data_IF_494247406089
#
_entry.id   IF_494247406089
#
_cell.length_a   1.000
_cell.length_b   1.000
_cell.length_c   1.000
_cell.angle_alpha   90.00
_cell.angle_beta   90.00
_cell.angle_gamma   90.00
#
_symmetry.space_group_name_H-M   'P 1'
#
loop_
_entity.id
_entity.type
_entity.pdbx_description
1 polymer ?
#
# COMPACT_ATOMS: atom_id res chain seq x y z
N UNK A 1 85.13 12.87 12.39
CA UNK A 1 83.84 13.24 12.03
C UNK A 1 82.68 12.21 12.35
N UNK A 2 82.36 12.95 13.91
CA UNK A 2 81.48 12.69 14.96
C UNK A 2 80.12 12.78 13.90
N UNK A 3 79.69 11.73 13.89
CA UNK A 3 78.12 11.61 13.17
C UNK A 3 77.01 11.74 14.38
N UNK A 4 76.19 12.82 14.31
CA UNK A 4 75.06 13.32 15.28
C UNK A 4 73.80 12.46 15.38
N UNK A 5 73.80 11.18 16.20
CA UNK A 5 72.29 10.95 15.51
C UNK A 5 71.37 11.39 16.29
N UNK A 6 70.55 11.99 15.35
CA UNK A 6 69.30 12.71 15.57
C UNK A 6 68.89 11.75 16.08
N UNK A 7 67.94 11.84 17.58
CA UNK A 7 67.29 11.27 18.41
C UNK A 7 65.93 11.44 17.85
N UNK A 8 65.14 10.89 17.30
CA UNK A 8 63.99 10.57 16.68
C UNK A 8 62.75 11.01 17.44
N UNK A 9 63.14 12.27 18.75
CA UNK A 9 62.31 12.20 19.61
C UNK A 9 61.21 14.07 19.32
N UNK A 10 61.71 13.73 17.68
CA UNK A 10 60.73 15.68 17.47
C UNK A 10 60.46 15.51 16.48
N UNK A 11 59.89 14.08 16.12
CA UNK A 11 58.81 13.55 14.87
C UNK A 11 57.61 13.11 15.20
N UNK A 12 57.09 13.85 16.00
CA UNK A 12 56.20 13.77 16.78
C UNK A 12 54.91 13.83 15.09
N UNK A 13 54.24 12.77 14.91
CA UNK A 13 53.27 12.53 13.58
C UNK A 13 52.97 13.43 13.48
N UNK A 14 53.11 14.61 12.35
CA UNK A 14 51.93 15.39 12.35
C UNK A 14 51.15 15.39 11.01
N UNK A 15 50.62 14.10 11.14
CA UNK A 15 49.26 13.61 10.53
C UNK A 15 47.86 13.00 11.85
N UNK A 16 47.01 13.69 11.33
CA UNK A 16 46.42 12.88 12.19
C UNK A 16 46.17 11.70 12.34
N UNK A 17 45.69 11.08 13.75
CA UNK A 17 45.82 9.84 14.31
C UNK A 17 44.07 9.69 14.06
N UNK A 18 44.01 8.07 13.49
CA UNK A 18 42.49 7.53 13.80
C UNK A 18 42.63 6.18 15.16
N UNK A 19 41.63 7.08 15.79
CA UNK A 19 40.80 6.26 16.86
C UNK A 19 39.88 5.40 16.72
N UNK A 20 39.76 4.08 17.14
CA UNK A 20 38.70 3.15 17.14
C UNK A 20 37.93 2.64 18.27
N UNK A 21 36.62 2.40 18.58
CA UNK A 21 36.31 2.00 20.08
C UNK A 21 35.50 3.21 20.36
N UNK A 22 34.65 2.54 21.44
CA UNK A 22 33.31 3.22 21.98
C UNK A 22 33.97 3.84 23.40
N UNK A 23 35.34 3.93 23.73
CA UNK A 23 35.82 4.70 24.92
C UNK A 23 36.77 6.38 24.17
N UNK A 24 36.30 7.64 24.53
CA UNK A 24 36.81 8.63 24.01
C UNK A 24 38.52 8.46 24.18
N UNK A 25 38.98 8.90 23.27
CA UNK A 25 40.17 8.46 23.39
C UNK A 25 41.44 10.05 24.13
N UNK A 26 42.37 8.93 24.77
CA UNK A 26 43.25 9.99 25.93
C UNK A 26 44.02 10.49 24.98
N UNK A 27 44.37 12.30 25.14
CA UNK A 27 45.25 13.16 24.92
C UNK A 27 45.27 13.23 23.22
N UNK A 28 43.88 13.62 22.63
CA UNK A 28 43.52 13.67 21.26
C UNK A 28 44.62 14.71 20.73
N UNK A 29 44.78 14.95 19.93
CA UNK A 29 45.64 16.31 18.95
C UNK A 29 44.71 16.92 18.10
N UNK A 30 44.46 18.15 17.54
CA UNK A 30 43.70 18.49 16.72
C UNK A 30 44.25 18.01 15.60
N UNK A 31 42.88 17.54 14.51
CA UNK A 31 43.05 17.26 13.48
C UNK A 31 42.87 15.82 13.30
N UNK A 32 43.08 15.30 14.68
CA UNK A 32 42.57 13.66 15.01
C UNK A 32 40.99 13.41 14.70
N UNK A 33 40.88 12.00 14.37
CA UNK A 33 39.56 11.24 14.06
C UNK A 33 39.57 10.68 15.17
N UNK A 34 38.07 10.08 15.71
CA UNK A 34 37.82 9.08 16.29
C UNK A 34 36.48 8.37 15.49
N UNK A 35 36.89 7.08 15.26
CA UNK A 35 35.51 6.03 15.10
C UNK A 35 34.79 5.40 16.16
N UNK A 36 33.58 5.09 16.77
CA UNK A 36 33.26 4.71 17.57
C UNK A 36 32.47 3.09 17.21
N UNK A 37 32.25 2.31 17.58
CA UNK A 37 31.33 1.23 17.42
C UNK A 37 30.29 0.88 16.25
N UNK A 38 29.68 2.19 16.44
CA UNK A 38 28.68 2.75 15.58
C UNK A 38 29.08 3.34 14.48
N UNK A 39 30.10 3.31 14.10
CA UNK A 39 30.79 3.80 12.91
C UNK A 39 30.56 5.46 12.68
N UNK A 40 30.28 5.97 14.26
CA UNK A 40 30.30 7.63 13.87
C UNK A 40 31.63 8.29 14.00
N UNK A 41 31.84 9.05 12.78
CA UNK A 41 33.21 9.58 12.98
C UNK A 41 33.39 10.96 13.58
N UNK A 42 34.20 11.40 14.35
CA UNK A 42 34.10 12.80 14.97
C UNK A 42 35.51 13.27 14.97
N UNK A 43 35.84 14.76 14.60
CA UNK A 43 37.01 15.33 14.74
C UNK A 43 37.29 16.26 15.51
N UNK A 44 38.33 15.91 15.83
CA UNK A 44 39.07 16.63 17.27
C UNK A 44 38.69 18.27 16.55
N UNK A 45 38.61 19.15 17.17
CA UNK A 45 38.67 20.90 17.27
C UNK A 45 38.94 21.01 18.35
N UNK A 46 39.44 22.49 18.43
CA UNK A 46 39.89 23.12 19.40
C UNK A 46 38.92 22.79 21.02
N UNK A 47 39.09 21.78 21.08
CA UNK A 47 39.01 21.54 23.15
C UNK A 47 37.96 20.26 22.81
N UNK A 48 37.28 19.94 21.95
CA UNK A 48 35.97 19.30 21.87
C UNK A 48 36.28 18.47 20.63
N UNK A 49 35.39 17.37 20.63
CA UNK A 49 34.99 16.39 19.33
C UNK A 49 33.71 16.61 18.79
N UNK A 50 34.09 16.89 17.12
CA UNK A 50 32.57 17.66 16.67
C UNK A 50 32.68 16.34 15.63
N UNK A 51 31.18 16.14 15.68
CA UNK A 51 30.51 14.76 15.01
C UNK A 51 31.08 15.14 13.49
N UNK A 52 31.65 14.52 12.76
CA UNK A 52 32.03 14.35 11.22
C UNK A 52 31.21 13.02 10.71
N UNK A 53 30.07 12.25 10.99
CA UNK A 53 29.74 10.98 10.62
C UNK A 53 28.76 11.66 9.20
N UNK A 54 29.03 11.04 8.13
CA UNK A 54 28.13 10.77 7.02
C UNK A 54 26.80 10.03 7.03
N UNK A 55 26.73 9.70 8.24
CA UNK A 55 25.20 8.86 8.59
C UNK A 55 24.53 9.96 8.44
N UNK A 56 23.46 9.53 7.41
CA UNK A 56 22.15 10.21 7.29
C UNK A 56 21.28 10.14 8.89
N UNK A 57 21.21 10.90 9.61
CA UNK A 57 19.78 11.14 10.39
C UNK A 57 18.14 11.18 10.09
N UNK A 58 17.65 9.93 10.46
CA UNK A 58 16.29 10.01 9.54
C UNK A 58 15.32 9.82 10.79
N UNK A 59 14.44 10.48 10.49
CA UNK A 59 13.10 10.37 11.54
C UNK A 59 11.75 10.27 10.69
N UNK A 60 10.57 10.52 11.21
CA UNK A 60 9.30 10.16 10.83
C UNK A 60 8.56 8.64 10.55
N UNK A 61 7.83 9.27 10.67
CA UNK A 61 6.87 7.66 10.70
C UNK A 61 6.94 7.11 12.11
N UNK A 62 6.17 5.74 12.04
CA UNK A 62 7.00 4.71 13.41
C UNK A 62 8.04 4.03 12.86
N UNK A 63 9.18 4.18 13.79
CA UNK A 63 10.15 3.53 13.16
C UNK A 63 10.62 2.28 13.75
N UNK A 64 11.27 0.68 13.47
CA UNK A 64 11.44 -0.08 14.05
C UNK A 64 12.93 -0.60 12.90
N UNK A 65 13.35 -1.97 13.42
CA UNK A 65 14.97 -2.03 13.36
C UNK A 65 14.94 -3.48 13.37
N UNK A 66 14.85 -4.11 12.01
CA UNK A 66 14.54 -5.64 12.01
C UNK A 66 15.69 -6.22 10.74
N UNK A 67 16.51 -7.05 11.13
CA UNK A 67 17.71 -7.21 9.94
C UNK A 67 19.11 -6.75 9.67
N UNK A 68 18.92 -5.77 10.17
CA UNK A 68 19.67 -4.94 9.98
C UNK A 68 19.64 -3.65 8.88
N UNK A 69 17.91 -3.55 9.22
CA UNK A 69 17.69 -2.53 8.22
C UNK A 69 16.77 -1.76 9.15
N UNK A 70 16.83 -0.38 9.33
CA UNK A 70 15.58 0.43 9.64
C UNK A 70 14.92 0.76 9.03
N UNK A 71 13.08 0.64 9.32
CA UNK A 71 12.24 0.55 8.55
C UNK A 71 11.53 1.65 9.04
N UNK A 72 10.72 2.85 8.77
CA UNK A 72 9.83 3.51 8.68
C UNK A 72 8.78 3.24 8.21
N UNK A 73 7.62 3.08 9.19
CA UNK A 73 6.38 2.84 8.39
C UNK A 73 5.26 4.22 8.41
N UNK A 74 4.58 4.90 7.56
CA UNK A 74 3.63 5.20 7.51
C UNK A 74 2.27 4.86 7.57
N UNK A 75 1.52 5.18 8.69
CA UNK A 75 -0.19 4.88 8.00
C UNK A 75 -1.29 5.94 8.13
N UNK A 76 -0.36 7.13 8.12
CA UNK A 76 -0.93 8.39 8.40
C UNK A 76 -0.15 9.01 7.67
N UNK A 77 -0.72 10.61 6.83
CA UNK A 77 0.15 11.61 6.31
C UNK A 77 1.09 12.07 7.31
N UNK A 78 2.13 12.35 6.93
CA UNK A 78 3.20 13.09 8.06
C UNK A 78 4.36 13.59 7.14
N UNK A 79 5.75 13.45 7.24
CA UNK A 79 7.44 13.72 6.79
C UNK A 79 8.15 13.24 7.58
N UNK A 80 9.08 12.73 6.85
CA UNK A 80 10.31 12.06 6.72
C UNK A 80 11.16 13.07 6.72
N UNK A 81 12.02 13.64 7.33
CA UNK A 81 13.48 14.30 7.03
C UNK A 81 14.70 13.45 7.25
N UNK A 82 15.70 13.93 6.34
CA UNK A 82 16.85 13.03 6.07
C UNK A 82 17.51 14.37 6.54
N UNK A 83 18.76 14.14 7.35
CA UNK A 83 19.38 15.10 7.77
C UNK A 83 21.18 14.71 7.75
N UNK A 84 22.36 15.75 7.48
CA UNK A 84 23.46 15.34 8.10
C UNK A 84 23.73 14.61 6.96
N UNK A 85 23.19 13.73 6.15
CA UNK A 85 24.14 13.05 4.61
C UNK A 85 23.25 12.64 3.74
N UNK A 86 23.30 12.26 2.67
CA UNK A 86 22.05 11.05 1.68
C UNK A 86 22.08 10.21 1.76
N UNK A 87 20.94 9.69 2.16
CA UNK A 87 20.98 7.79 1.91
C UNK A 87 20.77 7.35 0.83
N UNK A 88 22.19 6.33 0.74
CA UNK A 88 21.91 5.38 -0.76
C UNK A 88 20.55 3.72 -0.19
N UNK A 89 20.74 3.28 -0.78
CA UNK A 89 19.82 1.93 -1.03
C UNK A 89 18.87 1.93 -0.36
N UNK A 90 17.71 3.08 -0.16
CA UNK A 90 16.30 2.83 0.53
C UNK A 90 15.65 2.76 -0.60
N UNK A 91 14.97 1.96 -0.41
CA UNK A 91 13.25 0.75 -0.35
C UNK A 91 12.63 1.32 -0.19
N UNK A 92 11.36 1.52 -0.77
CA UNK A 92 10.24 2.43 -0.76
C UNK A 92 9.30 1.16 -1.35
N UNK A 93 7.93 1.22 -0.60
CA UNK A 93 6.78 0.88 -0.85
C UNK A 93 6.00 2.03 -0.66
N UNK A 94 4.88 2.27 -1.88
CA UNK A 94 3.78 2.71 -1.96
C UNK A 94 2.56 2.28 -1.92
N UNK A 95 1.14 2.39 -1.35
CA UNK A 95 0.50 1.95 -1.83
C UNK A 95 -0.68 3.22 -1.45
N UNK A 96 -1.42 3.10 -2.25
CA UNK A 96 -2.51 4.27 -2.20
C UNK A 96 -4.20 3.74 -1.38
N UNK A 97 -4.73 4.36 -1.46
CA UNK A 97 -5.99 3.66 -0.48
C UNK A 97 -6.98 3.18 -2.07
N UNK A 98 -7.43 1.91 -1.49
CA UNK A 98 -8.49 1.17 -1.97
C UNK A 98 -9.91 1.64 -2.31
N UNK A 99 -10.74 0.89 -3.51
CA UNK A 99 -11.90 1.76 -3.85
C UNK A 99 -13.02 1.07 -2.88
N UNK A 100 -13.89 1.70 -2.50
CA UNK A 100 -15.28 0.97 -2.11
C UNK A 100 -15.71 0.21 -2.53
N UNK A 101 -16.42 -0.99 -2.48
CA UNK A 101 -17.61 -2.14 -3.15
C UNK A 101 -18.43 -0.99 -3.75
N UNK A 102 -19.22 -1.47 -4.83
CA UNK A 102 -20.64 -0.97 -5.62
C UNK A 102 -21.68 -1.55 -4.47
N UNK A 103 -22.55 -0.76 -4.86
CA UNK A 103 -24.12 -1.78 -4.56
C UNK A 103 -25.10 -2.36 -5.68
N UNK A 104 -25.99 -3.31 -5.14
CA UNK A 104 -27.22 -3.65 -5.51
C UNK A 104 -26.87 -4.20 -7.13
N UNK A 105 -25.93 -5.24 -6.28
CA UNK A 105 -25.77 -6.58 -7.47
C UNK A 105 -24.26 -5.84 -8.08
N UNK A 106 -23.37 -5.72 -6.65
CA UNK A 106 -22.56 -4.49 -6.87
C UNK A 106 -21.11 -5.22 -7.06
N UNK A 107 -19.80 -4.66 -7.98
CA UNK A 107 -19.13 -5.27 -8.06
C UNK A 107 -18.27 -4.88 -6.79
N UNK A 108 -17.37 -5.57 -6.60
CA UNK A 108 -15.77 -5.46 -6.03
C UNK A 108 -14.78 -4.09 -6.02
N UNK A 109 -14.35 -3.29 -5.49
CA UNK A 109 -13.97 -2.17 -5.49
C UNK A 109 -12.58 -2.66 -5.61
N UNK A 110 -11.96 -2.30 -6.22
CA UNK A 110 -10.33 -2.05 -7.11
C UNK A 110 -9.34 -1.79 -5.88
N UNK A 111 -8.06 -2.31 -5.73
CA UNK A 111 -7.15 -2.44 -4.82
C UNK A 111 -6.74 -0.67 -5.14
N UNK A 112 -6.14 -0.68 -4.05
CA UNK A 112 -5.28 0.85 -4.88
C UNK A 112 -3.44 0.31 -5.52
N UNK A 113 -3.15 1.55 -6.00
CA UNK A 113 -1.88 1.71 -6.62
C UNK A 113 -1.01 1.12 -5.86
N UNK A 114 -0.20 0.32 -6.70
CA UNK A 114 1.26 -0.08 -5.83
C UNK A 114 2.20 0.30 -6.02
N UNK A 115 3.40 1.05 -5.85
CA UNK A 115 4.45 1.19 -6.20
C UNK A 115 5.76 0.83 -5.38
N UNK A 116 6.73 0.06 -5.76
CA UNK A 116 7.99 -0.67 -5.02
C UNK A 116 8.88 0.35 -6.15
N UNK A 117 10.16 0.25 -5.21
CA UNK A 117 11.30 0.81 -5.20
C UNK A 117 11.90 -0.15 -4.07
N UNK A 118 13.34 -1.49 -5.10
CA UNK A 118 13.98 -1.99 -4.62
C UNK A 118 14.39 -3.03 -4.98
N UNK A 119 15.15 -4.20 -3.93
CA UNK A 119 15.57 -5.18 -5.35
C UNK A 119 14.33 -6.25 -5.19
N UNK A 120 13.19 -6.48 -4.26
CA UNK A 120 12.18 -7.77 -4.65
C UNK A 120 11.34 -7.43 -6.20
N UNK A 121 11.00 -8.57 -6.52
CA UNK A 121 9.92 -7.86 -7.79
C UNK A 121 8.65 -8.29 -7.76
N UNK A 122 7.70 -7.83 -8.31
CA UNK A 122 8.02 -7.30 -9.12
C UNK A 122 8.18 -5.32 -8.70
N UNK A 123 9.04 -4.95 -9.52
CA UNK A 123 9.37 -3.44 -8.67
C UNK A 123 9.65 -2.18 -10.22
N UNK A 124 9.40 -1.35 -9.83
CA UNK A 124 9.03 -0.02 -10.63
C UNK A 124 10.15 0.25 -10.96
N UNK A 125 11.30 0.30 -10.09
CA UNK A 125 12.70 0.54 -10.03
C UNK A 125 13.87 -0.22 -8.78
N UNK A 126 15.02 0.11 -9.19
CA UNK A 126 15.91 -0.71 -8.15
C UNK A 126 15.62 0.51 -6.93
N UNK A 127 16.65 0.14 -5.69
CA UNK A 127 16.51 1.22 -3.97
C UNK A 127 16.95 2.66 -4.60
N UNK A 128 16.99 3.61 -3.58
CA UNK A 128 16.68 4.87 -4.27
C UNK A 128 17.61 5.47 -3.36
N UNK A 129 18.05 6.79 -4.16
CA UNK A 129 19.19 7.32 -3.07
C UNK A 129 18.22 8.70 -2.37
N UNK A 130 17.84 8.76 -1.19
CA UNK A 130 17.26 10.36 -0.49
C UNK A 130 17.98 11.20 -0.27
N UNK A 131 18.23 12.42 -0.72
CA UNK A 131 19.41 13.41 -0.16
C UNK A 131 18.77 14.00 0.82
N UNK A 132 19.53 14.42 1.68
CA UNK A 132 19.29 15.52 2.57
C UNK A 132 18.29 16.65 2.43
N UNK A 133 16.98 16.55 3.56
CA UNK A 133 15.51 17.22 3.11
C UNK A 133 14.68 16.78 3.97
N UNK A 134 13.47 17.23 3.67
CA UNK A 134 12.09 16.94 4.45
C UNK A 134 11.23 16.48 3.03
N UNK A 135 10.25 15.44 3.21
CA UNK A 135 9.48 15.02 2.37
C UNK A 135 8.60 14.90 3.01
N UNK A 136 7.29 15.22 2.38
CA UNK A 136 6.26 15.32 2.55
C UNK A 136 5.34 13.84 2.07
N UNK A 137 4.71 13.01 3.13
CA UNK A 137 4.28 11.72 2.88
C UNK A 137 2.47 11.87 3.07
N UNK A 138 2.23 11.52 2.10
CA UNK A 138 0.35 11.33 1.81
C UNK A 138 -0.17 10.36 1.50
N UNK A 139 -1.07 9.72 2.96
CA UNK A 139 -1.30 8.39 3.25
C UNK A 139 -2.70 9.04 2.44
N UNK A 140 -3.16 7.91 1.28
CA UNK A 140 -4.58 7.96 0.87
C UNK A 140 -5.66 7.36 1.50
N UNK A 141 -6.60 7.72 2.24
CA UNK A 141 -7.70 7.40 2.39
C UNK A 141 -8.53 6.11 1.45
N UNK A 142 -8.75 5.02 2.00
CA UNK A 142 -10.08 3.91 0.91
C UNK A 142 -10.89 5.08 0.85
N UNK A 143 -11.75 4.71 0.08
CA UNK A 143 -13.28 5.19 -0.70
C UNK A 143 -14.12 5.08 0.69
N UNK A 144 -14.55 6.18 0.57
CA UNK A 144 -15.79 5.99 1.53
C UNK A 144 -17.06 4.61 1.47
N UNK A 145 -17.26 4.11 2.61
CA UNK A 145 -18.51 3.14 2.20
C UNK A 145 -19.81 3.74 1.67
N UNK A 146 -20.59 3.23 0.78
CA UNK A 146 -22.04 3.90 0.75
C UNK A 146 -22.94 3.75 1.52
N UNK A 147 -23.41 4.84 1.98
CA UNK A 147 -24.82 4.68 2.89
C UNK A 147 -25.97 5.16 2.34
N UNK A 148 -27.24 4.38 2.28
CA UNK A 148 -28.24 4.20 1.50
C UNK A 148 -29.48 3.89 2.17
N UNK A 149 -30.90 4.60 2.32
CA UNK A 149 -31.90 3.75 2.43
C UNK A 149 -32.55 2.53 1.91
N UNK A 150 -32.78 1.28 2.34
CA UNK A 150 -33.62 0.41 1.65
C UNK A 150 -34.78 1.16 0.57
N UNK A 151 -34.71 0.77 -0.73
CA UNK A 151 -35.92 1.11 -1.64
C UNK A 151 -35.57 2.40 -2.56
N UNK A 152 -34.21 2.62 -2.14
CA UNK A 152 -33.89 3.97 -2.81
C UNK A 152 -33.22 4.18 -4.33
N UNK A 153 -34.13 4.09 -5.01
CA UNK A 153 -33.35 3.77 -6.68
C UNK A 153 -32.42 4.96 -6.76
N UNK A 154 -32.24 5.81 -5.96
CA UNK A 154 -31.43 6.83 -6.19
C UNK A 154 -30.31 6.83 -6.70
N UNK A 155 -29.42 6.75 -8.06
CA UNK A 155 -28.75 6.87 -8.90
C UNK A 155 -27.58 7.45 -7.84
N UNK A 156 -27.55 8.10 -6.83
CA UNK A 156 -26.74 9.51 -6.51
C UNK A 156 -25.70 8.95 -5.11
N UNK A 157 -24.65 9.21 -5.57
CA UNK A 157 -23.66 9.54 -4.57
C UNK A 157 -24.49 10.37 -3.83
N UNK A 158 -24.35 11.14 -2.48
CA UNK A 158 -24.57 12.43 -2.29
C UNK A 158 -24.37 13.25 -3.25
N UNK A 159 -23.33 13.38 -3.63
CA UNK A 159 -22.58 14.09 -4.76
C UNK A 159 -23.17 14.29 -5.97
N UNK A 160 -24.51 13.80 -6.47
CA UNK A 160 -24.92 14.04 -7.74
C UNK A 160 -24.11 13.19 -9.11
N UNK A 161 -23.23 12.08 -8.49
CA UNK A 161 -21.95 11.58 -9.60
C UNK A 161 -22.15 10.26 -10.17
N UNK A 162 -23.79 9.77 -9.77
CA UNK A 162 -24.15 8.05 -9.63
C UNK A 162 -23.87 7.20 -8.78
N UNK A 163 -24.23 5.85 -8.76
CA UNK A 163 -24.25 5.10 -7.62
C UNK A 163 -23.12 4.11 -7.29
N UNK A 164 -21.92 4.19 -8.06
CA UNK A 164 -20.53 3.53 -7.75
C UNK A 164 -19.77 3.52 -6.86
N UNK A 165 -19.22 2.56 -6.29
CA UNK A 165 -18.40 2.68 -5.32
C UNK A 165 -17.44 3.96 -5.50
N UNK A 166 -17.33 4.81 -4.18
CA UNK A 166 -16.19 5.70 -3.92
C UNK A 166 -14.76 5.20 -4.52
N UNK A 167 -13.89 6.05 -4.87
CA UNK A 167 -12.61 5.49 -5.28
C UNK A 167 -11.75 5.77 -4.39
N UNK A 168 -10.47 5.31 -4.27
CA UNK A 168 -9.39 5.74 -3.07
C UNK A 168 -8.95 6.21 -3.75
N UNK A 169 -8.24 7.15 -2.36
CA UNK A 169 -7.46 8.82 -2.26
C UNK A 169 -5.71 8.39 -2.90
N UNK A 170 -4.92 9.21 -3.68
CA UNK A 170 -3.35 8.92 -4.24
C UNK A 170 -2.86 8.76 -2.46
N UNK A 171 -1.74 7.91 -2.48
CA UNK A 171 -0.60 8.12 -1.96
C UNK A 171 0.58 8.65 -2.42
N UNK A 172 1.37 9.82 -2.01
CA UNK A 172 1.91 10.31 -2.50
C UNK A 172 3.37 10.65 -1.68
N UNK A 173 4.47 10.41 -1.95
CA UNK A 173 6.04 10.68 -1.59
C UNK A 173 7.26 10.76 -2.66
N UNK A 174 7.76 12.07 -2.20
CA UNK A 174 9.13 12.16 -3.52
C UNK A 174 9.02 12.63 -4.88
N UNK A 175 7.25 12.82 -4.83
CA UNK A 175 7.16 13.18 -6.09
C UNK A 175 6.48 12.43 -7.00
N UNK A 176 6.66 11.21 -6.50
CA UNK A 176 6.02 10.49 -7.12
C UNK A 176 4.14 9.57 -6.50
N UNK A 177 3.53 9.44 -7.00
CA UNK A 177 2.02 9.14 -6.95
C UNK A 177 1.49 7.84 -7.05
N UNK A 178 1.34 6.97 -6.13
CA UNK A 178 0.30 5.60 -6.24
C UNK A 178 -0.98 5.98 -6.33
N UNK A 179 -1.67 5.63 -7.24
CA UNK A 179 -3.02 6.18 -7.59
C UNK A 179 -4.26 5.50 -6.79
N UNK A 180 -5.15 5.70 -6.27
CA UNK A 180 -6.64 5.03 -5.76
C UNK A 180 -7.23 4.50 -6.61
N UNK A 181 -7.61 3.06 -6.06
CA UNK A 181 -8.27 2.52 -6.66
C UNK A 181 -9.22 2.50 -7.01
N UNK A 182 -10.07 2.00 -8.13
CA UNK A 182 -11.20 2.56 -8.64
C UNK A 182 -12.16 1.66 -7.88
N UNK A 183 -13.99 2.48 -7.68
CA UNK A 183 -14.90 1.96 -7.07
C UNK A 183 -15.84 0.89 -7.51
N UNK A 184 -16.51 0.16 -7.19
CA UNK A 184 -17.49 -0.84 -7.70
C UNK A 184 -18.32 -0.89 -8.19
N UNK A 185 -18.88 -1.40 -9.41
CA UNK A 185 -19.95 -0.57 -10.40
C UNK A 185 -21.25 -0.87 -9.62
N UNK A 186 -22.26 -0.61 -10.00
CA UNK A 186 -23.75 -0.04 -9.15
C UNK A 186 -24.77 -0.81 -10.38
N UNK A 187 -25.50 -1.39 -10.12
CA UNK A 187 -27.02 -2.37 -10.72
C UNK A 187 -26.28 -2.45 -12.55
N UNK A 188 -25.96 -2.15 -13.07
CA UNK A 188 -25.49 -2.68 -14.78
C UNK A 188 -24.10 -1.74 -15.12
N UNK A 189 -24.07 -1.05 -14.10
CA UNK A 189 -22.27 -0.44 -14.48
C UNK A 189 -21.36 -0.40 -13.95
N UNK A 190 -20.24 -0.31 -15.31
CA UNK A 190 -18.66 -0.27 -15.14
C UNK A 190 -18.42 -0.03 -13.53
N UNK A 191 -17.50 -0.93 -13.14
CA UNK A 191 -16.55 -0.30 -11.72
C UNK A 191 -16.04 0.91 -12.75
N UNK A 192 -15.27 1.92 -11.77
CA UNK A 192 -14.40 3.15 -12.22
C UNK A 192 -12.91 2.91 -12.55
N UNK A 193 -12.35 3.75 -13.03
CA UNK A 193 -10.48 3.39 -13.14
C UNK A 193 -10.03 3.74 -12.05
N UNK A 194 -8.62 3.14 -11.74
CA UNK A 194 -7.95 3.65 -10.45
C UNK A 194 -6.47 3.21 -10.77
N UNK A 195 -5.70 2.76 -9.52
CA UNK A 195 -4.78 2.24 -9.85
C UNK A 195 -4.79 0.89 -10.08
N UNK A 196 -5.75 -0.28 -9.45
CA UNK A 196 -6.38 -1.48 -9.71
C UNK A 196 -7.68 -0.48 -10.28
N UNK A 197 -8.79 -1.43 -10.98
CA UNK A 197 -9.81 -0.15 -11.30
C UNK A 197 -11.01 -1.56 -10.94
N UNK A 198 -12.39 -0.77 -10.31
CA UNK A 198 -13.18 -1.64 -9.69
C UNK A 198 -13.78 -3.06 -10.62
N UNK A 199 -14.68 -3.84 -9.80
CA UNK A 199 -15.37 -4.52 -10.53
C UNK A 199 -16.64 -4.25 -11.14
N UNK A 200 -17.15 -4.95 -12.17
CA UNK A 200 -18.47 -4.35 -12.63
C UNK A 200 -19.64 -5.09 -12.13
N UNK A 201 -20.72 -4.32 -11.86
CA UNK A 201 -21.63 -4.88 -11.46
C UNK A 201 -22.56 -6.12 -12.55
N UNK A 202 -23.62 -6.59 -12.25
CA UNK A 202 -24.46 -7.37 -13.52
C UNK A 202 -24.31 -6.75 -14.60
N UNK A 203 -24.53 -7.56 -15.58
CA UNK A 203 -25.12 -7.44 -16.45
C UNK A 203 -23.51 -6.92 -17.86
N UNK A 204 -23.80 -6.20 -19.04
CA UNK A 204 -22.40 -6.80 -19.78
C UNK A 204 -21.55 -5.63 -19.43
N UNK A 205 -21.57 -5.23 -18.17
CA UNK A 205 -20.03 -3.86 -17.97
C UNK A 205 -19.14 -4.37 -18.33
N UNK A 206 -17.95 -3.87 -18.66
CA UNK A 206 -16.83 -4.10 -18.86
C UNK A 206 -15.87 -3.30 -18.03
N UNK A 207 -14.70 -4.72 -18.06
CA UNK A 207 -13.99 -3.62 -16.93
C UNK A 207 -12.96 -2.01 -17.56
N UNK A 208 -13.06 -1.46 -16.79
CA UNK A 208 -12.70 -0.65 -16.61
C UNK A 208 -10.94 -0.52 -16.86
N UNK A 209 -9.99 0.87 -17.42
CA UNK A 209 -8.52 0.68 -17.11
C UNK A 209 -7.92 0.89 -15.89
N UNK A 210 -7.33 0.21 -15.70
CA UNK A 210 -6.07 -0.05 -14.02
C UNK A 210 -4.63 1.23 -14.56
N UNK A 211 -4.51 1.78 -13.87
CA UNK A 211 -3.32 2.40 -13.95
C UNK A 211 -2.02 1.38 -14.57
N UNK A 212 -1.06 1.68 -15.47
CA UNK A 212 -0.24 0.95 -15.63
C UNK A 212 0.95 0.74 -15.06
N UNK A 213 1.67 -0.54 -14.58
CA UNK A 213 3.02 -0.94 -13.88
C UNK A 213 2.08 -0.15 -12.17
N UNK A 214 1.18 -0.61 -11.77
CA UNK A 214 0.77 -0.21 -10.57
C UNK A 214 -0.70 -1.17 -10.09
N UNK A 215 -1.33 -1.71 -10.91
CA UNK A 215 -2.72 -2.50 -10.95
C UNK A 215 -3.12 -3.10 -11.95
N UNK A 216 -4.42 -3.93 -11.69
CA UNK A 216 -4.54 -4.83 -12.83
C UNK A 216 -6.22 -4.66 -12.52
N UNK A 217 -6.52 -4.59 -14.15
CA UNK A 217 -8.17 -4.73 -14.51
C UNK A 217 -9.32 -5.30 -13.51
N UNK A 218 -10.39 -4.78 -12.42
CA UNK A 218 -11.48 -5.86 -12.33
C UNK A 218 -11.95 -6.70 -13.22
N UNK A 219 -13.17 -7.46 -13.11
CA UNK A 219 -13.71 -8.56 -13.60
C UNK A 219 -14.30 -7.59 -14.65
N UNK A 220 -15.09 -8.37 -15.56
CA UNK A 220 -16.83 -7.74 -16.53
C UNK A 220 -17.49 -8.32 -15.94
N UNK A 221 -18.42 -7.45 -16.34
CA UNK A 221 -19.81 -8.64 -16.28
C UNK A 221 -20.31 -9.17 -17.41
N UNK A 222 -21.03 -10.88 -17.00
CA UNK A 222 -21.22 -11.51 -18.48
C UNK A 222 -22.16 -11.66 -18.34
N UNK A 223 -23.40 -11.66 -17.33
CA UNK A 223 -24.74 -12.21 -17.52
C UNK A 223 -25.81 -11.08 -17.83
N UNK A 224 -26.75 -11.42 -18.95
CA UNK A 224 -27.90 -10.74 -19.31
C UNK A 224 -29.20 -10.39 -17.71
N UNK A 225 -30.02 -10.23 -17.66
CA UNK A 225 -31.25 -9.42 -17.30
C UNK A 225 -31.66 -11.15 -16.57
N UNK A 226 -31.30 -12.25 -16.88
CA UNK A 226 -32.37 -13.27 -15.82
C UNK A 226 -31.05 -13.90 -15.00
N UNK A 227 -31.67 -13.45 -13.29
CA UNK A 227 -30.67 -13.63 -12.46
C UNK A 227 -29.97 -15.26 -12.40
N UNK A 228 -29.45 -15.47 -11.59
CA UNK A 228 -28.51 -14.32 -10.39
C UNK A 228 -27.71 -13.74 -10.71
N UNK A 229 -27.86 -11.93 -9.92
CA UNK A 229 -27.32 -10.79 -10.43
C UNK A 229 -26.05 -10.93 -9.39
N UNK A 230 -24.79 -11.81 -10.04
CA UNK A 230 -23.48 -11.66 -9.47
C UNK A 230 -22.79 -10.01 -9.42
N UNK A 231 -22.09 -9.86 -8.90
CA UNK A 231 -20.95 -8.25 -9.58
C UNK A 231 -19.43 -9.25 -9.27
N UNK A 232 -18.75 -8.75 -10.17
CA UNK A 232 -17.32 -8.64 -10.57
C UNK A 232 -16.47 -8.55 -9.67
N UNK A 233 -15.31 -9.52 -9.43
CA UNK A 233 -14.28 -8.76 -8.44
C UNK A 233 -13.73 -7.69 -8.88
N UNK A 234 -12.99 -6.86 -7.68
CA UNK A 234 -12.14 -5.30 -8.25
C UNK A 234 -10.71 -6.18 -8.47
N UNK A 235 -10.27 -5.65 -8.90
CA UNK A 235 -8.68 -5.82 -9.83
C UNK A 235 -8.04 -5.36 -8.40
N UNK A 236 -6.50 -6.48 -8.53
CA UNK A 236 -5.29 -6.64 -7.34
C UNK A 236 -4.26 -5.54 -7.75
N UNK A 237 -3.43 -5.54 -7.51
CA UNK A 237 -2.09 -5.20 -7.79
C UNK A 237 -1.19 -6.45 -8.83
N UNK A 238 -1.56 -7.41 -7.94
CA UNK A 238 -0.99 -8.99 -8.52
C UNK A 238 -1.73 -9.40 -9.49
N UNK A 239 -3.23 -9.51 -9.52
CA UNK A 239 -3.81 -10.14 -10.66
C UNK A 239 -5.17 -9.02 -10.75
N UNK A 240 -5.72 -10.07 -11.98
CA UNK A 240 -6.93 -9.26 -11.97
C UNK A 240 -8.15 -9.45 -11.49
N UNK A 241 -8.97 -8.74 -10.79
CA UNK A 241 -10.43 -9.15 -10.69
C UNK A 241 -11.51 -10.18 -11.41
N UNK A 242 -12.07 -11.29 -11.10
CA UNK A 242 -12.74 -12.41 -11.60
C UNK A 242 -13.90 -11.91 -12.05
N UNK A 243 -14.70 -12.44 -13.73
CA UNK A 243 -15.70 -12.10 -14.10
C UNK A 243 -16.93 -12.57 -13.28
N UNK A 244 -18.25 -11.96 -13.63
CA UNK A 244 -19.12 -12.64 -12.91
C UNK A 244 -20.26 -13.89 -13.71
N UNK A 245 -19.41 -14.66 -14.28
CA UNK A 245 -19.63 -15.13 -14.89
C UNK A 245 -19.31 -16.45 -15.19
N UNK A 246 -18.42 -16.85 -13.52
CA UNK A 246 -17.68 -18.09 -12.56
C UNK A 246 -18.67 -18.02 -11.30
N UNK A 247 -18.26 -19.38 -10.98
CA UNK A 247 -18.68 -19.86 -9.20
C UNK A 247 -18.19 -18.73 -8.40
N UNK A 248 -16.83 -17.74 -8.46
CA UNK A 248 -16.29 -17.41 -7.66
C UNK A 248 -16.20 -16.11 -8.68
N UNK A 249 -16.37 -14.65 -7.49
CA UNK A 249 -16.28 -13.57 -8.54
C UNK A 249 -14.97 -12.61 -7.43
N UNK A 250 -13.94 -13.83 -7.13
CA UNK A 250 -13.06 -13.34 -6.56
C UNK A 250 -12.48 -12.14 -6.73
N UNK A 251 -11.77 -11.43 -5.85
CA UNK A 251 -10.53 -9.75 -6.13
C UNK A 251 -9.81 -10.45 -6.67
N UNK A 252 -8.87 -9.71 -7.55
CA UNK A 252 -7.49 -9.84 -7.80
C UNK A 252 -6.82 -9.96 -6.86
N UNK A 253 -5.55 -10.48 -6.77
CA UNK A 253 -4.84 -11.40 -5.60
C UNK A 253 -3.88 -9.60 -5.47
N UNK A 254 -3.04 -8.75 -4.40
CA UNK A 254 -2.26 -8.19 -3.79
C UNK A 254 -0.85 -8.71 -4.64
N UNK A 255 0.05 -8.07 -4.05
CA UNK A 255 1.68 -8.37 -4.32
C UNK A 255 2.24 -8.30 -2.71
N UNK A 256 3.07 -9.27 -2.93
CA UNK A 256 4.11 -10.12 -1.46
C UNK A 256 5.25 -9.13 -1.48
N UNK A 257 5.58 -7.98 -0.34
CA UNK A 257 6.91 -7.75 -0.24
C UNK A 257 7.74 -8.11 1.53
N UNK A 258 8.56 -8.53 1.44
CA UNK A 258 9.24 -8.02 3.06
C UNK A 258 9.84 -7.07 3.20
N UNK A 259 9.58 -5.83 2.91
CA UNK A 259 9.99 -4.74 3.34
C UNK A 259 9.61 -4.13 4.57
N UNK A 260 8.60 -4.88 5.17
CA UNK A 260 8.05 -4.58 6.46
C UNK A 260 8.90 -5.40 7.38
N UNK A 261 9.92 -6.38 7.29
CA UNK A 261 10.45 -7.18 7.61
C UNK A 261 9.76 -8.54 8.18
N UNK A 262 8.89 -8.56 7.35
CA UNK A 262 7.65 -10.04 7.16
C UNK A 262 7.10 -9.69 5.87
N UNK A 263 7.44 -10.83 5.09
CA UNK A 263 6.43 -11.06 4.07
C UNK A 263 4.76 -10.85 4.23
N UNK A 264 4.48 -9.76 3.54
CA UNK A 264 3.19 -8.95 3.82
C UNK A 264 2.36 -9.01 2.19
N UNK A 265 0.86 -9.33 2.19
CA UNK A 265 0.60 -8.86 0.93
C UNK A 265 -0.11 -7.69 0.83
N UNK A 266 0.05 -6.86 -0.18
CA UNK A 266 -0.51 -5.42 -0.32
C UNK A 266 -1.51 -5.38 -1.47
N UNK A 267 -2.34 -4.24 -1.37
CA UNK A 267 -3.80 -4.42 -2.22
C UNK A 267 -4.09 -5.23 -3.54
N UNK A 268 -4.61 -5.79 -2.60
CA UNK A 268 -5.91 -7.20 -2.73
C UNK A 268 -7.18 -6.39 -3.66
N UNK A 269 -7.56 -6.87 -4.43
CA UNK A 269 -9.10 -6.29 -5.19
C UNK A 269 -10.62 -7.05 -3.90
N UNK A 270 -11.16 -5.86 -3.96
CA UNK A 270 -12.72 -6.47 -3.27
C UNK A 270 -13.22 -7.99 -4.11
N UNK A 271 -13.96 -8.01 -3.61
CA UNK A 271 -14.62 -9.45 -3.80
C UNK A 271 -16.04 -8.92 -4.01
N UNK A 272 -16.81 -9.33 -5.34
CA UNK A 272 -18.02 -9.05 -5.96
C UNK A 272 -18.85 -9.71 -5.02
N UNK A 273 -20.07 -9.36 -5.27
CA UNK A 273 -21.47 -10.26 -4.88
C UNK A 273 -21.94 -11.20 -5.41
N UNK A 274 -22.71 -12.09 -4.52
CA UNK A 274 -23.27 -12.88 -5.09
C UNK A 274 -25.31 -13.29 -4.13
N UNK A 275 -25.89 -12.72 -5.41
CA UNK A 275 -27.18 -13.02 -5.11
C UNK A 275 -27.77 -15.00 -4.97
N UNK A 276 -28.36 -14.64 -4.01
CA UNK A 276 -29.34 -16.10 -3.96
C UNK A 276 -30.68 -15.59 -4.46
N UNK A 277 -30.95 -16.39 -4.90
CA UNK A 277 -32.32 -16.19 -5.92
C UNK A 277 -33.21 -17.32 -5.33
N UNK A 278 -34.01 -17.39 -4.72
CA UNK A 278 -34.82 -18.61 -3.88
C UNK A 278 -36.29 -19.01 -5.16
N UNK A 279 -36.62 -17.43 -5.64
CA UNK A 279 -37.88 -17.55 -6.58
C UNK A 279 -38.24 -18.47 -7.71
N UNK A 280 -36.94 -18.85 -8.49
CA UNK A 280 -36.56 -19.35 -9.95
C UNK A 280 -36.87 -21.02 -9.90
N UNK A 281 -37.21 -21.23 -8.65
CA UNK A 281 -37.63 -22.95 -8.98
C UNK A 281 -36.36 -23.88 -9.18
N UNK A 282 -35.51 -23.32 -9.71
CA UNK A 282 -34.29 -23.97 -9.95
C UNK A 282 -33.10 -23.94 -8.95
N UNK A 283 -32.93 -24.43 -8.09
CA UNK A 283 -31.99 -24.76 -7.49
C UNK A 283 -30.69 -24.32 -8.49
N UNK A 284 -29.69 -23.11 -8.11
CA UNK A 284 -28.21 -23.41 -9.11
C UNK A 284 -27.52 -23.56 -8.08
N UNK A 285 -27.32 -25.04 -8.37
CA UNK A 285 -26.06 -25.84 -7.46
C UNK A 285 -24.83 -25.43 -7.94
N UNK A 286 -24.18 -24.28 -7.61
CA UNK A 286 -22.69 -24.10 -7.93
C UNK A 286 -22.72 -22.27 -7.49
N UNK A 287 -23.65 -21.57 -7.04
CA UNK A 287 -22.98 -20.45 -6.69
C UNK A 287 -23.43 -20.49 -5.08
N UNK A 288 -22.24 -20.91 -4.11
CA UNK A 288 -23.34 -20.98 -2.80
C UNK A 288 -22.06 -19.98 -2.04
N UNK A 289 -20.99 -19.02 -2.80
CA UNK A 289 -19.95 -18.05 -2.01
C UNK A 289 -20.56 -17.35 -2.65
N UNK A 290 -20.15 -16.03 -1.87
CA UNK A 290 -19.57 -14.68 -2.03
C UNK A 290 -18.16 -14.48 -2.49
N UNK A 291 -17.72 -13.76 -3.66
CA UNK A 291 -16.40 -13.84 -3.84
C UNK A 291 -15.79 -13.20 -2.85
N UNK A 292 -14.26 -13.73 -2.37
CA UNK A 292 -13.59 -14.03 -1.47
C UNK A 292 -12.57 -11.86 -2.05
N UNK A 293 -12.51 -11.87 -0.85
CA UNK A 293 -10.91 -10.59 -0.64
C UNK A 293 -10.19 -11.10 -1.39
N UNK A 294 -9.35 -10.52 -2.28
CA UNK A 294 -7.85 -10.61 -3.04
C UNK A 294 -7.24 -10.59 -1.69
N UNK A 295 -5.99 -11.82 -1.45
CA UNK A 295 -5.09 -11.68 -0.97
C UNK A 295 -4.02 -9.77 -0.49
N UNK A 296 -4.03 -9.09 0.41
CA UNK A 296 -2.85 -7.71 0.17
C UNK A 296 -4.42 -7.03 1.18
N UNK A 297 -5.67 -7.74 1.79
CA UNK A 297 -6.24 -6.48 2.57
C UNK A 297 -8.04 -6.64 1.69
N UNK A 298 -7.90 -7.42 0.73
CA UNK A 298 -9.34 -6.93 0.08
C UNK A 298 -10.53 -7.76 0.69
N UNK A 299 -11.92 -7.32 0.61
CA UNK A 299 -12.91 -7.31 1.67
C UNK A 299 -13.63 -8.38 0.65
N UNK A 300 -14.47 -9.10 1.14
CA UNK A 300 -15.08 -9.98 0.32
C UNK A 300 -16.43 -9.34 0.00
N UNK A 301 -17.33 -10.05 -0.86
CA UNK A 301 -18.29 -9.35 -1.49
C UNK A 301 -19.77 -10.22 -0.04
N UNK A 302 -20.96 -9.71 -0.73
CA UNK A 302 -22.28 -10.32 0.13
C UNK A 302 -22.34 -12.07 -0.38
N UNK A 303 -22.97 -12.58 0.26
CA UNK A 303 -23.99 -13.75 -0.04
C UNK A 303 -25.12 -13.63 0.23
N UNK A 304 -26.25 -14.10 -0.35
CA UNK A 304 -27.64 -14.12 0.18
C UNK A 304 -28.46 -12.96 0.52
N UNK A 305 -29.75 -13.65 1.28
CA UNK A 305 -30.43 -12.34 1.34
C UNK A 305 -30.32 -12.11 3.06
N UNK A 306 -30.83 -10.70 3.87
CA UNK A 306 -30.41 -10.90 5.07
C UNK A 306 -31.68 -11.51 5.92
N UNK A 307 -31.36 -12.55 6.90
CA UNK A 307 -32.32 -12.80 7.10
C UNK A 307 -32.44 -14.52 6.59
N UNK A 308 -31.69 -15.51 5.67
CA UNK A 308 -31.49 -16.78 4.71
C UNK A 308 -30.12 -16.97 5.49
N UNK A 309 -30.43 -18.63 5.64
CA UNK A 309 -29.28 -19.35 5.87
C UNK A 309 -28.16 -19.38 5.61
N UNK A 310 -26.60 -18.79 6.26
CA UNK A 310 -26.10 -18.61 4.99
C UNK A 310 -25.89 -17.62 4.49
N UNK A 311 -26.69 -16.54 5.00
CA UNK A 311 -25.96 -15.13 4.74
C UNK A 311 -24.85 -14.48 5.36
N UNK A 312 -23.91 -13.71 4.28
CA UNK A 312 -22.42 -13.22 4.90
C UNK A 312 -22.63 -11.72 4.22
N UNK A 313 -22.43 -10.81 5.26
CA UNK A 313 -22.66 -9.51 4.98
C UNK A 313 -20.93 -9.20 4.08
N UNK A 314 -20.72 -8.28 3.51
CA UNK A 314 -20.10 -7.77 2.83
C UNK A 314 -18.90 -7.06 3.85
N UNK A 315 -17.56 -7.07 3.65
CA UNK A 315 -17.08 -6.66 4.48
C UNK A 315 -15.56 -5.46 3.41
N UNK A 316 -15.11 -4.27 4.56
CA UNK A 316 -14.41 -3.58 4.44
C UNK A 316 -12.93 -4.14 3.58
N UNK A 317 -12.48 -3.46 2.89
CA UNK A 317 -10.50 -3.38 2.94
C UNK A 317 -10.13 -3.35 3.92
N UNK A 318 -8.99 -4.01 4.51
CA UNK A 318 -8.71 -3.76 5.47
C UNK A 318 -7.58 -2.42 5.51
N UNK A 319 -7.59 -1.98 6.66
CA UNK A 319 -6.52 -0.61 6.50
C UNK A 319 -4.90 -0.64 6.48
N UNK A 320 -4.41 0.60 6.11
CA UNK A 320 -2.84 0.37 6.02
C UNK A 320 -2.48 -1.42 4.40
N UNK A 321 -3.13 -1.34 3.82
CA UNK A 321 -2.96 -2.19 2.97
C UNK A 321 -3.41 -1.93 1.30
N UNK A 322 -4.19 -0.70 1.11
CA UNK A 322 -4.75 -0.60 -0.02
C UNK A 322 -5.67 -1.31 -0.96
N UNK A 323 -6.91 -2.13 0.26
CA UNK A 323 -7.86 -3.35 -0.14
C UNK A 323 -8.75 -2.36 -0.30
N UNK A 324 -9.68 -3.04 -1.67
CA UNK A 324 -10.73 -2.92 -1.77
C UNK A 324 -11.67 -3.59 -1.17
N UNK A 325 -12.92 -2.66 -0.82
CA UNK A 325 -14.54 -3.22 0.07
C UNK A 325 -15.06 -3.91 -1.19
N UNK A 326 -15.65 -5.27 -0.30
CA UNK A 326 -16.54 -6.06 -0.99
C UNK A 326 -17.51 -5.43 -1.59
N UNK A 327 -18.18 -5.58 -2.72
CA UNK A 327 -19.69 -5.62 -3.42
C UNK A 327 -20.93 -6.11 -2.59
N UNK A 328 -22.22 -4.80 -2.89
CA UNK A 328 -23.08 -5.24 -1.72
C UNK A 328 -24.13 -5.51 -2.83
N UNK A 329 -25.36 -6.63 -2.09
CA UNK A 329 -26.70 -7.07 -2.55
C UNK A 329 -27.92 -5.58 -2.35
N UNK A 330 -28.48 -5.61 -3.18
CA UNK A 330 -29.78 -4.97 -3.63
C UNK A 330 -30.35 -4.48 -2.09
N UNK A 331 -30.40 -5.34 -0.96
CA UNK A 331 -31.32 -4.93 0.52
C UNK A 331 -30.43 -4.37 1.57
N UNK A 332 -29.28 -4.10 1.15
CA UNK A 332 -28.43 -3.94 2.61
C UNK A 332 -28.15 -2.14 2.47
N UNK A 333 -27.84 -1.71 3.30
CA UNK A 333 -28.00 -0.20 3.58
C UNK A 333 -26.41 0.34 3.60
N UNK A 334 -25.72 -0.39 3.37
CA UNK A 334 -23.94 -0.23 3.41
C UNK A 334 -23.27 -0.77 2.59
N UNK A 335 -22.73 -0.24 1.44
CA UNK A 335 -21.38 -0.81 1.00
C UNK A 335 -19.99 -0.30 1.65
N UNK A 336 -19.24 -1.21 1.76
CA UNK A 336 -18.10 -0.95 2.16
C UNK A 336 -16.68 -0.49 1.52
N UNK A 337 -16.15 0.43 3.00
CA UNK A 337 -15.13 1.11 2.52
C UNK A 337 -14.02 0.35 1.95
N UNK A 338 -13.04 0.99 1.25
CA UNK A 338 -11.79 0.58 0.59
C UNK A 338 -11.21 0.97 1.92
N UNK A 339 -9.60 0.07 2.21
CA UNK A 339 -8.54 0.49 3.12
C UNK A 339 -7.72 1.47 3.04
N UNK A 340 -7.54 2.47 3.57
CA UNK A 340 -6.11 2.70 3.82
C UNK A 340 -4.88 2.59 3.01
N UNK A 341 -4.11 3.23 2.47
CA UNK A 341 -2.91 3.01 1.96
C UNK A 341 -1.65 3.13 3.05
N UNK A 342 -0.48 2.97 2.45
CA UNK A 342 0.65 3.07 3.45
C UNK A 342 1.90 3.42 2.76
N UNK A 343 2.79 3.95 3.44
CA UNK A 343 4.29 4.07 2.41
C UNK A 343 4.79 3.57 3.65
N UNK A 344 5.93 2.34 3.45
CA UNK A 344 7.62 2.10 3.94
C UNK A 344 8.64 2.52 3.28
N UNK A 345 9.40 2.51 4.63
CA UNK A 345 10.63 3.11 3.73
C UNK A 345 11.81 2.21 4.78
N UNK A 346 12.80 1.64 3.98
CA UNK A 346 13.54 0.83 4.30
C UNK A 346 14.95 1.07 4.02
N UNK A 347 16.01 1.44 4.63
CA UNK A 347 17.19 0.69 4.63
C UNK A 347 18.21 0.37 5.58
N UNK A 348 19.28 -0.27 5.21
CA UNK A 348 20.35 -0.61 5.93
C UNK A 348 21.12 0.34 7.49
N UNK A 349 20.76 -0.52 8.39
CA UNK A 349 20.84 0.62 9.74
C UNK A 349 21.96 1.23 9.90
#
# INVERSE_FOLDING_TARGET
MSRSKITDSSLESTYPKIFTGDDEPSNPQLGDLWIDSSGFMKHRGSGYWTQVSNKASITGGTVTEVGGYKIHTFTSSGTLTIESASQSDVEILMVAGGGSGGRHSGGGGGAGGLIYYGDETPRAAAAQTLTEGTYSVIIGAGGAGIVGSYGAYSNSRGDGSGSYGYEGSNTTFNGWTAVGGGGGGYHSDNGTAGGSSGGSSRGNGNAESATSGQGNVGGSGTWGNSGPYPGAGGGGAGGPGQDNGQNEQDGGVGLEYSISGTATYYAGGGGGNTQYVESQGGGVSGWNTAGAGGLGGGGRGTYGEPGQSGHYASTAGQANTGGGGGGEQYNLSTGHGGGSGIVIIRYPA
#
